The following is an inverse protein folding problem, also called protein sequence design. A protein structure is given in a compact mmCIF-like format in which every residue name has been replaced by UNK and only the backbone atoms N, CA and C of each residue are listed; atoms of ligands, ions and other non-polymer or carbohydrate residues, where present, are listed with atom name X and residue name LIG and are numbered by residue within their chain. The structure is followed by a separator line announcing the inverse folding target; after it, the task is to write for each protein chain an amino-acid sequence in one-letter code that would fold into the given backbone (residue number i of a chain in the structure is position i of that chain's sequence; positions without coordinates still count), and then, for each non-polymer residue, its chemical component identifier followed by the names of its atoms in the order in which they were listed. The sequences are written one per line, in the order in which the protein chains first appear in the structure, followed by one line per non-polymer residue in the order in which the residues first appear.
data_IF_974411370728
#
_entry.id   IF_974411370728
#
_cell.length_a   1.000
_cell.length_b   1.000
_cell.length_c   1.000
_cell.angle_alpha   90.00
_cell.angle_beta   90.00
_cell.angle_gamma   90.00
#
_symmetry.space_group_name_H-M   'P 1'
#
loop_
_entity.id
_entity.type
_entity.pdbx_description
1 polymer ?
#
# COMPACT_ATOMS: atom_id res chain seq x y z
N UNK A 1 -0.01 3.81 -0.75
CA UNK A 1 -0.71 2.77 -0.69
C UNK A 1 0.14 1.68 -1.57
N UNK A 2 -0.84 0.30 -1.06
CA UNK A 2 0.15 -0.56 -1.48
C UNK A 2 -0.85 -1.69 -1.67
N UNK A 3 -1.22 -2.72 -2.79
CA UNK A 3 -1.85 -4.18 -2.73
C UNK A 3 -0.68 -5.42 -2.18
N UNK A 4 -1.47 -6.09 -1.15
CA UNK A 4 -1.60 -7.30 -1.18
C UNK A 4 -2.20 -8.25 -0.92
N UNK A 5 -2.01 -9.11 -2.42
CA UNK A 5 -3.16 -9.97 -2.02
C UNK A 5 -5.26 -9.47 -2.41
N UNK A 6 -5.95 -10.08 -1.83
CA UNK A 6 -6.98 -9.24 -1.58
C UNK A 6 -7.81 -7.52 -0.61
N UNK A 7 -5.77 -7.38 0.03
CA UNK A 7 -5.87 -6.72 0.97
C UNK A 7 -5.38 -4.77 0.81
N UNK A 8 -5.68 -3.76 0.06
CA UNK A 8 -5.19 -2.90 0.38
C UNK A 8 -4.71 -2.39 1.57
N UNK A 9 -3.13 -2.02 1.82
CA UNK A 9 -2.05 -1.08 3.05
C UNK A 9 -2.28 0.42 2.18
N UNK A 10 -2.74 1.16 3.51
CA UNK A 10 -2.37 2.82 3.40
C UNK A 10 -1.35 2.88 4.28
N UNK A 11 -0.53 4.16 4.33
CA UNK A 11 0.61 4.75 5.49
C UNK A 11 0.56 5.60 5.45
N UNK A 12 0.90 6.45 6.30
CA UNK A 12 1.10 7.79 6.95
C UNK A 12 3.26 7.92 6.95
N UNK A 13 3.67 8.93 5.83
CA UNK A 13 5.11 8.98 5.79
C UNK A 13 5.59 9.31 7.32
N UNK A 14 4.68 10.67 7.53
CA UNK A 14 5.42 11.58 8.35
C UNK A 14 5.28 10.53 10.01
N UNK A 15 4.30 9.59 10.65
CA UNK A 15 3.73 9.23 11.63
C UNK A 15 4.27 7.95 11.79
N UNK A 16 4.79 6.80 11.06
CA UNK A 16 4.81 5.75 10.92
C UNK A 16 3.74 4.75 10.91
N UNK A 17 2.22 5.53 10.49
CA UNK A 17 1.14 4.65 11.17
C UNK A 17 0.75 3.97 10.02
N UNK A 18 0.04 2.64 10.00
CA UNK A 18 -0.16 2.32 8.61
C UNK A 18 -1.51 1.68 9.10
N UNK A 19 -2.38 1.57 7.60
CA UNK A 19 -3.53 0.81 8.22
C UNK A 19 -4.11 -0.17 6.89
N UNK A 20 -5.07 -0.78 6.94
CA UNK A 20 -5.41 -1.90 5.96
C UNK A 20 -6.79 -2.04 5.65
N UNK A 21 -7.57 -2.24 4.35
CA UNK A 21 -8.89 -2.35 3.91
C UNK A 21 -8.78 -3.24 2.99
N UNK A 22 -10.44 -3.42 2.47
CA UNK A 22 -10.73 -4.51 1.28
C UNK A 22 -10.98 -3.67 0.29
N UNK A 23 -11.11 -2.59 0.79
CA UNK A 23 -11.10 -1.50 -0.14
C UNK A 23 -10.30 -0.36 0.04
N UNK A 24 -10.04 0.66 -1.30
CA UNK A 24 -9.24 1.49 -1.25
C UNK A 24 -9.41 2.40 -0.22
N UNK A 25 -10.79 3.01 -0.07
CA UNK A 25 -12.00 3.41 0.80
C UNK A 25 -11.67 3.89 2.38
N UNK A 26 -12.08 2.33 2.09
CA UNK A 26 -11.51 1.36 3.86
C UNK A 26 -9.96 1.42 4.41
N UNK A 27 -9.35 1.22 3.57
CA UNK A 27 -7.86 1.30 3.72
C UNK A 27 -7.92 2.61 4.55
N UNK A 28 -8.01 3.62 3.78
CA UNK A 28 -7.77 4.98 4.25
C UNK A 28 -8.34 5.81 4.62
N UNK A 29 -9.58 5.15 5.30
CA UNK A 29 -11.07 5.96 6.42
C UNK A 29 -10.23 5.48 7.75
N UNK A 30 -9.80 3.96 7.62
CA UNK A 30 -9.12 3.89 8.90
C UNK A 30 -7.66 4.27 9.09
N UNK A 31 -7.09 4.55 7.76
CA UNK A 31 -5.83 5.26 8.20
C UNK A 31 -6.25 6.60 8.92
N UNK A 32 -7.17 7.49 8.28
CA UNK A 32 -7.42 8.75 8.85
C UNK A 32 -7.91 8.64 10.24
N UNK A 33 -8.55 7.18 10.50
CA UNK A 33 -8.96 7.66 12.15
C UNK A 33 -7.41 7.32 13.30
N UNK A 34 -6.80 6.33 12.55
CA UNK A 34 -5.68 6.03 13.37
C UNK A 34 -4.65 7.30 13.73
N UNK A 35 -4.91 8.29 12.03
CA UNK A 35 -4.20 9.03 12.54
C UNK A 35 -4.68 10.29 13.62
N UNK A 36 -5.73 11.01 13.09
CA UNK A 36 -6.52 11.41 14.19
C UNK A 36 -6.76 10.63 15.88
N UNK A 37 -6.55 9.72 15.94
CA UNK A 37 -6.25 9.28 17.53
C UNK A 37 -4.66 9.32 17.73
N UNK A 38 -3.78 9.26 17.28
CA UNK A 38 -2.37 9.19 17.12
C UNK A 38 -2.38 10.89 17.64
N UNK A 39 -2.86 11.67 17.11
CA UNK A 39 -2.53 12.66 17.28
C UNK A 39 -3.31 13.72 18.52
N UNK A 40 -4.32 12.91 18.54
CA UNK A 40 -5.10 12.99 20.45
C UNK A 40 -4.75 12.55 20.87
N UNK A 41 -3.59 11.82 21.49
CA UNK A 41 -3.26 10.72 22.02
C UNK A 41 -1.51 11.56 22.25
N UNK A 42 -0.98 11.58 21.79
CA UNK A 42 0.23 12.47 21.90
C UNK A 42 0.69 13.93 21.77
N UNK A 43 -0.77 14.67 21.61
CA UNK A 43 -0.98 16.06 21.62
C UNK A 43 -0.01 16.86 20.70
N UNK A 44 -0.04 16.70 19.56
CA UNK A 44 0.68 16.97 18.28
C UNK A 44 -0.35 17.94 17.90
N UNK A 45 1.17 19.26 17.57
CA UNK A 45 0.53 20.36 17.17
C UNK A 45 0.45 20.51 16.27
N UNK A 46 -0.56 21.15 15.46
CA UNK A 46 -0.53 20.90 13.88
C UNK A 46 -0.06 22.39 13.23
N UNK A 47 0.17 22.86 11.97
CA UNK A 47 0.06 21.89 10.92
C UNK A 47 1.40 20.81 11.67
N UNK A 48 1.34 19.66 11.24
CA UNK A 48 2.69 18.52 10.94
C UNK A 48 3.13 19.14 9.45
N UNK A 49 4.53 19.26 9.35
CA UNK A 49 5.46 19.58 8.18
C UNK A 49 4.77 18.57 7.07
N UNK A 50 4.15 19.47 5.79
CA UNK A 50 3.25 18.05 4.81
C UNK A 50 4.84 18.32 3.92
N UNK A 51 5.33 16.69 3.88
CA UNK A 51 6.50 16.87 2.99
C UNK A 51 5.67 17.39 1.37
N UNK A 52 6.77 17.76 0.51
CA UNK A 52 6.32 17.64 -1.19
C UNK A 52 6.38 16.47 -1.19
N UNK A 53 5.75 15.47 -1.97
CA UNK A 53 5.54 13.81 -2.37
C UNK A 53 5.63 14.12 -4.08
N UNK A 54 6.44 14.03 -4.62
CA UNK A 54 6.90 13.62 -6.10
C UNK A 54 7.21 12.08 -6.72
N UNK A 55 5.81 11.46 -6.95
CA UNK A 55 5.83 10.22 -7.45
C UNK A 55 6.32 10.35 -9.14
N UNK A 56 7.48 9.63 -9.63
CA UNK A 56 7.46 9.39 -11.11
C UNK A 56 7.92 8.26 -11.58
N UNK A 57 7.62 7.76 -12.71
CA UNK A 57 7.69 6.25 -13.93
C UNK A 57 8.68 6.29 -14.07
N UNK A 58 9.56 5.33 -14.17
CA UNK A 58 10.56 5.39 -14.83
C UNK A 58 10.57 3.76 -15.53
N UNK A 59 11.06 3.79 -16.79
CA UNK A 59 11.17 2.67 -17.66
C UNK A 59 12.75 2.25 -18.24
N UNK A 60 12.99 1.16 -17.50
CA UNK A 60 14.37 0.41 -17.62
C UNK A 60 14.86 -0.25 -18.99
N UNK A 61 15.98 -0.05 -19.80
CA UNK A 61 15.92 -1.07 -20.71
C UNK A 61 16.19 -1.92 -20.40
N UNK A 62 15.36 -3.04 -20.96
CA UNK A 62 16.22 -4.49 -20.63
C UNK A 62 16.69 -5.12 -21.55
N UNK A 63 18.10 -5.74 -21.29
CA UNK A 63 18.72 -6.42 -22.10
C UNK A 63 17.90 -7.88 -22.41
N UNK A 64 17.66 -8.28 -22.92
CA UNK A 64 16.93 -9.84 -23.14
C UNK A 64 17.83 -10.73 -23.06
N UNK A 65 17.95 -12.24 -22.74
CA UNK A 65 17.75 -13.51 -23.17
C UNK A 65 17.08 -14.10 -22.54
N UNK A 66 16.59 -15.04 -23.03
CA UNK A 66 16.18 -16.46 -22.92
C UNK A 66 14.43 -16.54 -21.98
N UNK A 67 13.59 -16.60 -22.89
CA UNK A 67 12.25 -17.35 -22.79
C UNK A 67 12.46 -18.70 -22.37
N UNK A 68 11.48 -19.17 -21.26
CA UNK A 68 11.29 -20.65 -21.29
C UNK A 68 9.62 -20.04 -21.05
N UNK A 69 8.38 -20.77 -21.68
CA UNK A 69 6.81 -21.07 -21.92
C UNK A 69 7.08 -22.99 -21.31
N UNK A 70 6.24 -23.37 -20.39
CA UNK A 70 5.14 -24.00 -20.80
C UNK A 70 4.45 -24.79 -19.82
N UNK A 71 3.16 -24.28 -19.76
CA UNK A 71 1.85 -24.59 -19.46
C UNK A 71 1.71 -25.41 -18.21
N UNK A 72 0.01 -24.95 -17.78
CA UNK A 72 -1.29 -25.49 -17.83
C UNK A 72 -1.12 -26.93 -16.24
N UNK A 73 -1.77 -26.55 -15.67
CA UNK A 73 -3.19 -27.04 -15.10
C UNK A 73 -3.59 -26.94 -14.36
N UNK A 74 -4.77 -26.62 -14.74
CA UNK A 74 -5.97 -26.92 -13.60
C UNK A 74 -6.01 -28.20 -13.10
N UNK A 75 -6.20 -28.45 -11.49
CA UNK A 75 -6.47 -29.64 -11.10
C UNK A 75 -7.28 -29.25 -9.42
N UNK A 76 -8.63 -29.66 -9.50
CA UNK A 76 -9.48 -30.05 -8.33
C UNK A 76 -8.99 -31.04 -7.71
N UNK A 77 -9.42 -31.16 -6.29
CA UNK A 77 -9.61 -32.22 -5.20
C UNK A 77 -8.99 -31.82 -4.18
N UNK A 78 -9.53 -33.03 -3.15
CA UNK A 78 -10.96 -33.17 -2.60
C UNK A 78 -10.46 -32.81 -0.87
N UNK A 79 -12.10 -33.71 -0.36
CA UNK A 79 -12.90 -34.48 -0.34
C UNK A 79 -14.05 -33.91 0.41
#
# INVERSE_FOLDING_TARGET
MQKKGDWYISSCLELDISSQGKTIEEAVSNLKEAVELYIEIEGIDLPVKRPFLTKFKVKGKKTEDKKTEDKKTENKKPK
#
